data_IF_789790209398
#
_entry.id   IF_789790209398
#
_cell.length_a   1.000
_cell.length_b   1.000
_cell.length_c   1.000
_cell.angle_alpha   90.00
_cell.angle_beta   90.00
_cell.angle_gamma   90.00
#
_symmetry.space_group_name_H-M   'P 1'
#
loop_
_entity.id
_entity.type
_entity.pdbx_description
1 polymer ?
#
# COMPACT_ATOMS: atom_id res chain seq x y z
N UNK A 1 14.82 -4.19 -17.88
CA UNK A 1 12.68 -3.77 -17.66
C UNK A 1 12.36 -4.84 -17.51
N UNK A 2 11.20 -4.69 -16.56
CA UNK A 2 10.14 -6.14 -16.35
C UNK A 2 9.47 -6.07 -17.64
N UNK A 3 8.51 -7.06 -18.21
CA UNK A 3 7.76 -7.31 -19.28
C UNK A 3 6.77 -8.32 -18.88
N UNK A 4 5.75 -7.53 -18.94
CA UNK A 4 4.36 -8.19 -18.74
C UNK A 4 3.11 -8.65 -20.65
N UNK A 5 3.92 -8.56 -21.25
CA UNK A 5 3.23 -8.78 -22.37
C UNK A 5 1.99 -9.31 -22.44
N UNK A 6 1.15 -9.83 -23.15
CA UNK A 6 0.11 -11.07 -23.52
C UNK A 6 0.10 -11.60 -22.10
N UNK A 7 0.39 -12.85 -21.98
CA UNK A 7 -0.58 -14.10 -20.62
C UNK A 7 0.92 -13.67 -19.62
N UNK A 8 1.58 -13.00 -20.23
CA UNK A 8 2.84 -12.42 -18.86
C UNK A 8 2.17 -12.34 -17.34
N UNK A 9 1.58 -11.51 -17.45
CA UNK A 9 0.79 -10.53 -16.44
C UNK A 9 0.11 -11.60 -15.87
N UNK A 10 -0.84 -12.57 -16.30
CA UNK A 10 -1.80 -13.16 -15.75
C UNK A 10 -0.93 -14.36 -14.84
N UNK A 11 0.28 -14.77 -15.79
CA UNK A 11 0.61 -15.82 -15.22
C UNK A 11 1.72 -15.25 -13.59
N UNK A 12 1.81 -14.41 -14.21
CA UNK A 12 2.72 -13.45 -12.62
C UNK A 12 1.98 -13.07 -11.80
N UNK A 13 0.68 -12.55 -11.69
CA UNK A 13 -0.71 -11.97 -11.11
C UNK A 13 -0.29 -12.63 -9.73
N UNK A 14 -0.45 -13.48 -9.15
CA UNK A 14 -0.56 -14.56 -8.16
C UNK A 14 0.81 -13.82 -7.21
N UNK A 15 2.19 -13.80 -7.96
CA UNK A 15 3.20 -13.37 -7.13
C UNK A 15 3.13 -11.88 -7.00
N UNK A 16 2.47 -10.77 -7.93
CA UNK A 16 2.58 -9.90 -7.91
C UNK A 16 1.62 -9.17 -6.62
N UNK A 17 0.68 -9.63 -6.50
CA UNK A 17 -0.71 -9.82 -5.64
C UNK A 17 -0.38 -10.60 -4.50
N UNK A 18 0.92 -11.16 -4.20
CA UNK A 18 0.76 -11.84 -2.65
C UNK A 18 0.58 -10.87 -1.33
N UNK A 19 1.09 -9.39 -1.75
CA UNK A 19 0.72 -8.54 -1.01
C UNK A 19 -0.84 -8.37 -0.36
N UNK A 20 -1.67 -7.39 -1.44
CA UNK A 20 -2.40 -7.12 -1.47
C UNK A 20 -3.87 -7.82 -2.13
N UNK A 21 -3.65 -9.12 -2.66
CA UNK A 21 -4.79 -10.45 -3.37
C UNK A 21 -5.91 -9.89 -3.77
N UNK A 22 -5.18 -8.75 -4.45
CA UNK A 22 -5.82 -8.16 -5.55
C UNK A 22 -6.49 -9.04 -6.85
N UNK A 23 -7.71 -9.07 -6.88
CA UNK A 23 -8.46 -10.10 -7.80
C UNK A 23 -7.74 -10.21 -9.50
N UNK A 24 -7.57 -11.05 -9.99
CA UNK A 24 -7.21 -10.87 -11.81
C UNK A 24 -8.52 -10.20 -12.31
N UNK A 25 -8.24 -8.99 -13.04
CA UNK A 25 -9.65 -8.29 -13.63
C UNK A 25 -9.75 -8.64 -14.60
N UNK A 26 -10.57 -10.01 -15.36
CA UNK A 26 -11.27 -11.00 -15.81
C UNK A 26 -12.62 -9.89 -16.09
N UNK A 27 -13.24 -11.04 -17.59
CA UNK A 27 -14.29 -10.41 -18.00
C UNK A 27 -15.42 -10.75 -16.80
N UNK A 28 -15.49 -11.57 -15.64
CA UNK A 28 -16.65 -11.78 -14.91
C UNK A 28 -16.38 -10.55 -13.68
N UNK A 29 -15.12 -10.31 -13.60
CA UNK A 29 -14.82 -9.09 -12.55
C UNK A 29 -15.47 -8.15 -13.16
N UNK A 30 -15.08 -7.73 -14.39
CA UNK A 30 -15.51 -6.65 -15.16
C UNK A 30 -16.93 -6.48 -15.09
N UNK A 31 -17.80 -7.09 -15.24
CA UNK A 31 -19.06 -6.96 -15.28
C UNK A 31 -19.77 -6.95 -13.75
N UNK A 32 -19.17 -7.67 -12.57
CA UNK A 32 -19.32 -6.73 -11.38
C UNK A 32 -19.26 -5.37 -11.19
N UNK A 33 -17.91 -4.84 -11.15
CA UNK A 33 -17.59 -3.81 -11.72
C UNK A 33 -18.00 -2.66 -12.60
N UNK A 34 -18.82 -3.03 -13.59
CA UNK A 34 -20.05 -2.06 -14.60
C UNK A 34 -21.12 -2.23 -13.96
N UNK A 35 -21.98 -3.28 -13.53
CA UNK A 35 -22.87 -2.97 -12.43
C UNK A 35 -23.08 -1.77 -11.03
N UNK A 36 -21.58 -0.80 -10.52
CA UNK A 36 -21.32 -0.18 -9.73
C UNK A 36 -22.51 1.06 -10.75
N UNK A 37 -22.57 2.12 -10.39
CA UNK A 37 -23.27 3.55 -10.64
C UNK A 37 -21.47 4.33 -10.85
N UNK A 38 -22.20 5.41 -12.26
CA UNK A 38 -21.26 6.36 -12.67
C UNK A 38 -19.78 5.71 -13.34
N UNK A 39 -20.15 4.33 -13.79
CA UNK A 39 -18.78 3.34 -14.52
C UNK A 39 -19.17 4.04 -16.02
N UNK A 40 -18.26 3.74 -16.74
CA UNK A 40 -17.61 4.41 -18.09
C UNK A 40 -18.90 2.99 -19.08
N UNK A 41 -19.75 3.42 -19.75
CA UNK A 41 -20.10 2.93 -20.51
C UNK A 41 -19.12 1.69 -21.33
N UNK A 42 -18.71 0.75 -21.36
CA UNK A 42 -17.68 -0.32 -22.03
C UNK A 42 -18.12 -1.33 -21.58
N UNK A 43 -18.23 -2.69 -22.86
CA UNK A 43 -18.46 -3.70 -22.12
C UNK A 43 -17.34 -4.45 -21.88
N UNK A 44 -17.90 -5.53 -20.97
CA UNK A 44 -16.75 -6.32 -19.88
C UNK A 44 -15.36 -6.62 -19.91
N UNK A 45 -15.61 -7.10 -21.54
CA UNK A 45 -14.28 -7.25 -22.15
C UNK A 45 -13.33 -6.37 -22.11
N UNK A 46 -13.75 -5.26 -22.47
CA UNK A 46 -12.87 -4.10 -22.89
C UNK A 46 -12.78 -3.30 -21.27
N UNK A 47 -13.60 -3.18 -20.78
CA UNK A 47 -13.05 -2.61 -19.22
C UNK A 47 -11.84 -3.32 -18.59
N UNK A 48 -11.93 -5.05 -18.55
CA UNK A 48 -11.05 -6.49 -18.01
C UNK A 48 -10.07 -5.91 -19.06
N UNK A 49 -9.83 -5.68 -20.02
CA UNK A 49 -8.44 -5.57 -20.67
C UNK A 49 -7.74 -3.95 -20.72
N UNK A 50 -8.41 -3.07 -20.15
CA UNK A 50 -7.88 -1.18 -19.59
C UNK A 50 -7.52 -1.32 -17.95
N UNK A 51 -8.45 -2.54 -17.06
CA UNK A 51 -7.75 -2.14 -16.30
C UNK A 51 -6.36 -3.25 -16.20
N UNK A 52 -6.32 -4.65 -16.99
CA UNK A 52 -4.61 -5.02 -17.19
C UNK A 52 -3.94 -4.26 -17.99
N UNK A 53 -4.29 -3.42 -18.43
CA UNK A 53 -3.39 -2.27 -19.21
C UNK A 53 -2.94 -1.60 -18.15
N UNK A 54 -3.68 -1.09 -17.18
CA UNK A 54 -3.36 -0.30 -15.97
C UNK A 54 -2.35 -0.63 -15.22
N UNK A 55 -3.07 -2.28 -14.35
CA UNK A 55 -1.64 -3.03 -13.80
C UNK A 55 -0.49 -3.32 -14.44
N UNK A 56 -0.51 -3.42 -15.71
CA UNK A 56 0.96 -4.10 -16.50
C UNK A 56 2.14 -2.81 -16.67
N UNK A 57 1.42 -1.84 -16.44
CA UNK A 57 2.05 -0.15 -16.66
C UNK A 57 2.46 0.03 -14.98
N UNK A 58 1.94 -0.52 -14.34
CA UNK A 58 1.98 -0.18 -12.80
C UNK A 58 3.27 -1.37 -12.50
N UNK A 59 3.43 -2.47 -12.92
CA UNK A 59 4.05 -3.60 -12.44
C UNK A 59 5.31 -3.08 -13.03
N UNK A 60 5.42 -2.91 -14.85
CA UNK A 60 6.51 -2.33 -15.41
C UNK A 60 7.22 -1.18 -15.19
N UNK A 61 6.37 -0.11 -14.19
CA UNK A 61 7.12 1.22 -13.39
C UNK A 61 6.30 2.24 -14.19
N UNK A 62 5.30 2.05 -15.14
CA UNK A 62 4.94 3.53 -15.45
C UNK A 62 3.83 3.67 -14.88
N UNK A 63 4.37 4.79 -13.64
CA UNK A 63 3.05 4.66 -12.18
C UNK A 63 2.39 5.79 -12.35
N UNK A 64 2.56 7.05 -13.11
CA UNK A 64 1.88 8.17 -13.75
C UNK A 64 0.67 7.43 -14.61
N UNK A 65 1.42 6.87 -16.08
CA UNK A 65 0.45 6.11 -16.87
C UNK A 65 -0.29 5.14 -16.31
N UNK A 66 0.03 4.50 -15.25
CA UNK A 66 -1.08 3.47 -14.32
C UNK A 66 -1.96 4.36 -13.74
N UNK A 67 -1.88 5.35 -13.10
CA UNK A 67 -2.31 6.27 -12.18
C UNK A 67 -3.20 6.87 -13.21
N UNK A 68 -2.98 7.19 -14.27
CA UNK A 68 -3.94 8.00 -15.18
C UNK A 68 -5.03 6.77 -16.19
N UNK A 69 -4.51 5.98 -15.99
CA UNK A 69 -5.44 4.54 -17.10
C UNK A 69 -6.26 4.38 -16.05
N UNK A 70 -5.87 4.71 -14.58
CA UNK A 70 -7.14 3.66 -13.35
C UNK A 70 -8.17 4.85 -13.47
N UNK A 71 -7.36 6.10 -13.58
CA UNK A 71 -8.45 7.47 -13.14
C UNK A 71 -9.80 7.50 -13.96
N UNK A 72 -9.17 7.52 -15.56
CA UNK A 72 -10.09 6.69 -16.63
C UNK A 72 -11.56 6.01 -16.45
N UNK A 73 -10.87 5.13 -15.91
CA UNK A 73 -11.97 3.84 -15.45
C UNK A 73 -12.82 3.98 -14.08
N UNK A 74 -13.28 5.51 -13.73
CA UNK A 74 -13.14 5.45 -12.09
C UNK A 74 -13.29 4.54 -11.19
N UNK A 75 -14.67 4.49 -10.81
CA UNK A 75 -14.38 3.36 -9.04
C UNK A 75 -13.79 2.08 -9.81
N UNK A 76 -14.12 1.24 -10.62
CA UNK A 76 -13.25 0.12 -11.50
C UNK A 76 -11.72 0.19 -11.02
N UNK A 77 -11.61 0.98 -11.74
CA UNK A 77 -9.78 1.25 -11.84
C UNK A 77 -9.22 2.21 -10.27
N UNK A 78 -9.77 2.65 -9.29
CA UNK A 78 -9.26 3.10 -8.10
C UNK A 78 -8.51 2.34 -7.52
N UNK A 79 -8.19 1.05 -7.38
CA UNK A 79 -7.29 0.25 -6.75
C UNK A 79 -5.95 0.40 -7.13
N UNK A 80 -5.88 -0.06 -8.66
CA UNK A 80 -4.58 0.64 -9.35
C UNK A 80 -4.55 2.16 -9.53
N UNK A 81 -5.20 3.25 -9.45
CA UNK A 81 -4.79 4.18 -9.39
C UNK A 81 -4.54 4.52 -7.67
N UNK A 82 -4.65 4.64 -7.01
CA UNK A 82 -3.99 4.63 -5.76
C UNK A 82 -3.36 4.09 -5.17
N UNK A 83 -2.47 2.57 -5.26
CA UNK A 83 -1.50 1.81 -5.52
C UNK A 83 -0.35 3.08 -6.41
N UNK A 84 -0.73 2.97 -7.71
CA UNK A 84 0.28 3.92 -8.82
C UNK A 84 0.84 5.09 -8.01
N UNK A 85 -0.31 6.05 -7.49
CA UNK A 85 -0.28 6.91 -7.35
C UNK A 85 0.48 7.04 -5.90
N UNK A 86 0.77 6.35 -4.76
CA UNK A 86 1.12 6.41 -3.59
C UNK A 86 2.65 5.92 -4.27
N UNK A 87 2.72 4.78 -4.99
CA UNK A 87 4.10 4.45 -5.28
C UNK A 87 5.33 5.64 -5.96
N UNK A 88 4.46 6.34 -7.00
CA UNK A 88 4.84 7.33 -7.51
C UNK A 88 4.86 8.61 -6.36
N UNK A 89 4.39 9.10 -5.44
CA UNK A 89 4.76 9.95 -4.28
C UNK A 89 5.71 9.40 -4.16
N UNK A 90 6.14 8.42 -3.16
CA UNK A 90 7.11 7.75 -2.77
C UNK A 90 8.77 7.92 -3.00
N UNK A 91 8.78 7.29 -4.80
CA UNK A 91 9.88 7.36 -5.33
C UNK A 91 10.09 8.21 -6.15
N UNK A 92 9.40 8.97 -6.70
CA UNK A 92 9.15 10.06 -7.84
C UNK A 92 9.07 11.56 -7.45
N UNK A 93 8.43 11.89 -6.60
CA UNK A 93 8.41 13.22 -6.27
C UNK A 93 10.04 13.62 -4.97
N UNK A 94 10.69 14.29 -5.16
CA UNK A 94 11.55 14.66 -4.23
C UNK A 94 11.41 15.71 -3.46
N UNK A 95 10.12 16.49 -3.93
CA UNK A 95 9.85 17.71 -3.28
C UNK A 95 8.89 17.22 -1.85
N UNK A 96 9.36 17.54 -0.56
CA UNK A 96 8.07 17.45 0.61
C UNK A 96 6.77 17.80 0.52
N UNK A 97 7.11 19.26 -0.33
CA UNK A 97 5.64 20.19 -0.62
C UNK A 97 4.60 19.37 -1.46
N UNK A 98 5.10 19.02 -2.70
CA UNK A 98 4.69 18.39 -3.60
C UNK A 98 4.03 17.59 -3.27
N UNK A 99 4.83 16.41 -2.22
CA UNK A 99 4.58 14.65 -2.37
C UNK A 99 3.60 14.87 -1.34
N UNK A 100 3.28 15.99 -0.36
CA UNK A 100 1.93 16.23 0.62
C UNK A 100 0.69 16.34 0.00
N UNK A 101 0.87 17.42 -1.25
CA UNK A 101 -0.40 18.36 -1.87
C UNK A 101 -1.30 16.73 -2.56
N UNK A 102 -0.16 16.36 -3.14
CA UNK A 102 -0.54 14.69 -4.26
C UNK A 102 -0.76 13.61 -3.54
N UNK A 103 -0.46 13.43 -2.67
CA UNK A 103 -0.95 12.46 -0.91
C UNK A 103 -2.40 12.69 -1.04
N UNK A 104 -2.56 14.29 -0.69
CA UNK A 104 -3.94 14.61 -0.29
C UNK A 104 -4.96 14.01 -1.56
N UNK A 105 -4.64 14.74 -2.91
CA UNK A 105 -5.45 13.90 -4.04
C UNK A 105 -6.15 12.78 -3.83
N UNK A 106 -5.19 11.92 -3.36
CA UNK A 106 -5.96 10.10 -3.60
C UNK A 106 -6.77 9.75 -2.62
N UNK A 107 -6.88 10.49 -1.19
CA UNK A 107 -7.79 10.73 -0.25
C UNK A 107 -9.20 9.96 -1.17
N UNK A 108 -10.17 11.39 -1.34
CA UNK A 108 -10.94 11.63 -1.92
C UNK A 108 -11.22 10.32 -2.85
N UNK A 109 -10.52 9.63 -3.63
CA UNK A 109 -10.50 8.62 -4.73
C UNK A 109 -10.66 7.08 -3.56
N UNK A 110 -9.75 7.43 -2.54
CA UNK A 110 -9.94 6.08 -1.62
C UNK A 110 -11.32 5.73 -0.80
N UNK A 111 -11.71 7.12 -0.54
CA UNK A 111 -12.98 7.66 0.39
C UNK A 111 -14.01 6.56 -0.73
N UNK A 112 -14.47 7.29 -1.78
CA UNK A 112 -15.06 6.65 -3.04
C UNK A 112 -15.24 5.18 -2.91
N UNK A 113 -13.98 4.84 -3.04
CA UNK A 113 -13.65 3.19 -3.53
C UNK A 113 -14.15 2.66 -2.37
N UNK A 114 -14.09 3.09 -0.80
CA UNK A 114 -14.39 2.07 -0.03
C UNK A 114 -16.15 2.07 0.13
N UNK A 115 -16.69 3.67 0.01
CA UNK A 115 -18.15 3.64 -0.15
C UNK A 115 -18.65 2.98 -0.84
N UNK A 116 -18.41 2.84 -2.41
CA UNK A 116 -18.98 2.11 -3.47
C UNK A 116 -18.86 0.35 -3.50
N UNK A 117 -17.50 0.10 -2.85
CA UNK A 117 -17.23 -1.46 -2.52
C UNK A 117 -16.70 -2.04 -0.79
N UNK A 118 -17.54 -1.84 -0.29
CA UNK A 118 -17.56 -1.93 1.25
C UNK A 118 -17.06 -3.19 1.49
N UNK A 119 -17.41 -3.96 0.58
CA UNK A 119 -17.25 -6.14 0.85
C UNK A 119 -15.73 -5.95 0.03
N UNK A 120 -14.80 -5.20 -0.35
CA UNK A 120 -13.74 -5.12 -0.75
C UNK A 120 -12.55 -5.18 0.28
N UNK A 121 -12.02 -6.43 0.28
CA UNK A 121 -10.69 -5.65 1.35
C UNK A 121 -9.67 -4.75 0.57
N UNK A 122 -9.83 -4.75 -0.30
CA UNK A 122 -8.69 -3.85 -1.26
C UNK A 122 -9.14 -2.42 -1.17
N UNK A 123 -10.37 -2.17 -1.07
CA UNK A 123 -11.44 -0.38 -1.24
C UNK A 123 -11.12 -0.31 0.57
N UNK A 124 -11.03 -1.26 1.33
CA UNK A 124 -10.54 -0.67 2.96
C UNK A 124 -8.64 -0.33 3.25
N UNK A 125 -8.27 -1.05 2.42
CA UNK A 125 -6.73 -1.25 2.51
C UNK A 125 -5.89 0.12 1.43
N UNK A 126 -6.83 0.47 0.78
CA UNK A 126 -6.08 1.27 -0.11
C UNK A 126 -6.53 2.65 0.86
N UNK A 127 -7.84 3.28 1.79
CA UNK A 127 -7.85 3.49 2.19
C UNK A 127 -6.70 4.39 3.49
N UNK A 128 -6.56 2.79 4.39
CA UNK A 128 -5.36 2.64 5.21
C UNK A 128 -4.06 2.97 4.58
N UNK A 129 -3.83 2.89 3.41
CA UNK A 129 -2.54 3.63 2.71
C UNK A 129 -2.49 4.91 2.28
N UNK A 130 -3.59 5.29 1.61
CA UNK A 130 -3.29 6.62 1.32
C UNK A 130 -3.29 7.30 3.16
N UNK A 131 -3.85 7.15 3.64
CA UNK A 131 -3.62 7.68 5.46
C UNK A 131 -2.33 7.36 5.59
N UNK A 132 -1.85 6.47 5.69
CA UNK A 132 -0.06 6.38 6.36
C UNK A 132 0.46 7.02 5.34
N UNK A 133 0.35 7.19 4.34
CA UNK A 133 1.18 8.04 3.08
C UNK A 133 0.78 9.35 3.64
N UNK A 134 0.01 9.85 3.89
CA UNK A 134 -0.90 11.33 4.64
C UNK A 134 0.29 11.38 5.95
N UNK A 135 0.05 10.33 6.68
CA UNK A 135 0.44 11.02 8.12
C UNK A 135 2.33 10.81 8.13
N UNK A 136 2.61 10.06 7.07
CA UNK A 136 4.24 9.90 6.97
C UNK A 136 4.52 11.00 6.40
N UNK A 137 3.94 11.68 5.77
CA UNK A 137 4.62 13.20 4.66
C UNK A 137 4.08 14.38 5.12
N UNK A 138 3.53 14.33 6.47
CA UNK A 138 2.66 15.67 7.05
C UNK A 138 3.94 16.19 7.94
N UNK A 139 4.40 17.28 8.37
CA UNK A 139 5.61 17.60 8.97
C UNK A 139 5.64 17.69 10.39
N UNK A 140 6.82 17.22 10.76
CA UNK A 140 7.44 16.66 11.96
C UNK A 140 6.26 17.15 13.47
N UNK A 141 6.10 18.66 13.28
CA UNK A 141 5.50 19.08 14.32
C UNK A 141 3.86 19.51 14.09
N UNK A 142 3.10 19.06 12.66
CA UNK A 142 1.95 18.67 12.53
C UNK A 142 1.00 18.41 13.49
N UNK A 143 0.12 18.71 14.28
CA UNK A 143 -1.33 17.74 14.94
C UNK A 143 -1.63 16.52 14.35
N UNK A 144 -1.88 15.46 14.63
CA UNK A 144 -2.67 14.78 14.38
C UNK A 144 -3.38 14.54 14.49
N UNK A 145 -4.48 14.35 13.63
CA UNK A 145 -6.02 14.06 13.62
C UNK A 145 -6.44 12.86 13.83
N UNK A 146 -7.16 12.99 15.10
CA UNK A 146 -7.85 11.75 15.71
C UNK A 146 -8.64 10.65 15.79
N UNK A 147 -9.48 11.80 14.60
CA UNK A 147 -10.75 11.13 14.06
C UNK A 147 -10.45 10.32 12.53
N UNK A 148 -9.20 10.92 11.99
CA UNK A 148 -8.76 10.11 10.72
C UNK A 148 -7.52 9.35 11.16
N UNK A 149 -7.29 9.19 12.70
CA UNK A 149 -6.21 7.44 13.10
C UNK A 149 -7.13 6.83 12.82
N UNK A 150 -8.08 7.09 13.35
CA UNK A 150 -9.43 6.07 14.22
C UNK A 150 -10.01 5.22 12.54
N UNK A 151 -10.24 5.94 11.76
CA UNK A 151 -10.54 5.75 10.41
C UNK A 151 -9.75 5.02 9.65
N UNK A 152 -8.25 5.17 9.97
CA UNK A 152 -6.85 4.33 9.31
C UNK A 152 -6.70 3.40 9.86
N UNK A 153 -7.40 2.96 11.12
CA UNK A 153 -7.26 1.71 12.32
C UNK A 153 -8.78 1.18 12.06
N UNK A 154 -10.34 1.10 11.79
CA UNK A 154 -10.66 0.82 11.46
C UNK A 154 -10.85 -0.04 10.32
N UNK A 155 -10.39 0.69 8.98
CA UNK A 155 -10.50 0.50 7.47
C UNK A 155 -9.35 -0.80 7.66
N UNK A 156 -8.20 -1.24 8.46
CA UNK A 156 -7.03 -1.70 8.45
C UNK A 156 -7.73 -3.24 9.18
N UNK A 157 -8.46 -2.95 10.06
CA UNK A 157 -9.53 -4.25 10.82
C UNK A 157 -10.19 -4.67 10.01
N UNK A 158 -10.86 -3.67 8.79
CA UNK A 158 -12.12 -4.14 7.91
C UNK A 158 -11.58 -4.88 7.20
N UNK A 159 -10.18 -4.55 6.41
CA UNK A 159 -9.64 -5.24 5.57
C UNK A 159 -8.88 -6.87 5.71
N UNK A 160 -8.38 -6.43 7.20
CA UNK A 160 -8.02 -8.07 7.73
C UNK A 160 -9.11 -9.15 8.35
N UNK A 161 -10.55 -8.42 8.54
CA UNK A 161 -11.61 -9.33 8.59
C UNK A 161 -12.27 -10.14 7.79
N UNK A 162 -12.56 -9.13 6.40
CA UNK A 162 -12.42 -9.60 5.05
C UNK A 162 -11.25 -10.44 4.47
N UNK A 163 -10.21 -10.49 4.57
CA UNK A 163 -8.99 -11.21 4.27
C UNK A 163 -7.88 -11.42 5.15
N UNK A 164 -8.13 -12.05 6.10
CA UNK A 164 -7.05 -12.27 7.00
C UNK A 164 -5.72 -12.39 6.59
N UNK A 165 -5.53 -12.86 5.57
CA UNK A 165 -3.72 -13.41 5.05
C UNK A 165 -3.61 -12.07 4.16
N UNK A 166 -4.10 -10.92 3.84
CA UNK A 166 -3.93 -9.35 3.10
C UNK A 166 -2.71 -9.11 3.84
N UNK A 167 -1.51 -9.49 3.41
CA UNK A 167 0.23 -9.09 4.25
C UNK A 167 -0.22 -7.94 4.22
N UNK A 168 0.09 -7.05 2.97
CA UNK A 168 0.10 -5.63 2.76
C UNK A 168 -0.81 -5.14 4.15
N UNK A 169 -1.97 -4.99 4.18
CA UNK A 169 -2.91 -4.58 5.52
C UNK A 169 -1.96 -4.98 6.83
N UNK A 170 -1.36 -6.13 6.93
CA UNK A 170 -1.00 -6.46 8.06
C UNK A 170 0.31 -5.45 8.38
N UNK A 171 0.96 -5.78 7.54
CA UNK A 171 1.97 -4.61 7.34
C UNK A 171 1.49 -3.23 7.91
N UNK A 172 0.97 -2.63 6.94
CA UNK A 172 0.31 -1.37 7.39
C UNK A 172 -0.02 -1.22 8.91
N UNK A 173 -0.91 -2.10 9.62
CA UNK A 173 -0.98 -1.99 10.85
C UNK A 173 -0.18 -1.82 11.84
N UNK A 174 0.94 -3.22 11.49
CA UNK A 174 2.23 -2.85 12.28
C UNK A 174 2.83 -1.49 12.21
N UNK A 175 3.19 -1.07 10.90
CA UNK A 175 3.42 0.37 10.92
C UNK A 175 2.92 1.76 11.86
N UNK A 176 1.42 1.20 11.43
CA UNK A 176 0.96 2.20 11.42
C UNK A 176 0.99 2.23 14.36
N UNK A 177 0.90 0.90 14.53
CA UNK A 177 1.44 1.21 15.47
C UNK A 177 2.81 1.59 16.22
N UNK A 178 3.70 0.84 15.10
CA UNK A 178 5.03 1.46 15.27
C UNK A 178 4.82 3.13 15.35
N UNK A 179 4.58 3.96 14.19
CA UNK A 179 4.73 5.18 14.21
C UNK A 179 3.64 6.05 15.26
N UNK A 180 2.82 5.85 15.31
CA UNK A 180 2.27 6.24 16.64
C UNK A 180 2.76 6.27 17.98
N UNK A 181 2.91 5.06 18.25
CA UNK A 181 4.18 4.91 19.58
C UNK A 181 5.45 5.76 19.64
N UNK A 182 5.83 6.00 18.41
CA UNK A 182 7.15 6.63 18.10
C UNK A 182 7.20 8.09 18.46
N UNK A 183 5.82 8.58 17.72
CA UNK A 183 5.20 10.00 17.70
C UNK A 183 4.62 10.34 18.83
N UNK A 184 3.95 9.67 19.57
CA UNK A 184 3.05 10.44 20.57
C UNK A 184 3.38 9.34 21.89
N UNK A 185 4.71 8.73 22.34
CA UNK A 185 4.75 7.85 23.20
C UNK A 185 3.72 6.70 23.43
N UNK A 186 4.35 5.78 23.76
CA UNK A 186 3.38 4.89 24.63
C UNK A 186 2.47 4.61 25.08
N UNK A 187 2.58 5.50 25.96
CA UNK A 187 1.17 5.68 27.13
C UNK A 187 0.36 6.46 26.47
N UNK A 188 0.27 7.83 25.57
CA UNK A 188 -0.97 8.57 25.23
C UNK A 188 -1.22 7.71 23.43
N UNK A 189 -0.09 6.87 23.18
CA UNK A 189 -0.52 5.99 22.02
C UNK A 189 -1.32 4.92 22.42
N UNK A 190 -1.42 4.46 23.16
CA UNK A 190 -2.19 3.20 23.76
C UNK A 190 -3.62 3.81 24.12
N UNK A 191 -3.64 4.94 24.90
CA UNK A 191 -4.70 5.47 25.12
C UNK A 191 -5.77 6.29 24.37
N UNK A 192 -5.27 6.93 23.43
CA UNK A 192 -5.72 7.74 22.32
C UNK A 192 -6.55 6.57 21.23
N UNK A 193 -5.82 5.76 20.72
CA UNK A 193 -5.96 5.19 19.63
C UNK A 193 -5.32 3.78 20.03
N UNK A 194 -5.24 2.38 21.04
CA UNK A 194 -5.04 1.70 21.07
C UNK A 194 -3.52 1.22 20.41
N UNK A 195 -2.89 2.05 20.23
CA UNK A 195 -1.58 1.36 19.47
C UNK A 195 -0.30 1.28 20.50
N UNK A 196 0.40 0.43 20.18
CA UNK A 196 1.32 -0.55 21.14
C UNK A 196 2.20 -1.53 20.74
N UNK A 197 3.55 -1.28 20.73
CA UNK A 197 4.59 -2.02 20.43
C UNK A 197 4.70 -3.39 19.96
N UNK A 198 3.77 -4.05 20.88
CA UNK A 198 3.45 -5.85 20.55
C UNK A 198 2.55 -5.88 19.76
N UNK A 199 1.64 -4.56 19.43
CA UNK A 199 1.00 -5.21 18.15
C UNK A 199 1.93 -5.14 17.06
N UNK A 200 2.16 -4.16 17.30
CA UNK A 200 3.23 -3.87 15.84
C UNK A 200 4.06 -4.77 15.27
N UNK A 201 4.83 -5.07 16.50
CA UNK A 201 6.03 -6.37 15.92
C UNK A 201 4.78 -7.46 15.21
N UNK A 202 3.90 -7.92 16.21
CA UNK A 202 3.38 -9.10 15.97
C UNK A 202 2.77 -9.08 14.11
N UNK A 203 2.15 -7.93 13.94
CA UNK A 203 1.82 -7.53 12.37
C UNK A 203 2.27 -7.41 11.82
N UNK A 204 3.97 -7.02 12.29
CA UNK A 204 5.04 -7.01 11.14
C UNK A 204 5.73 -8.34 10.87
N UNK A 205 5.73 -8.99 11.93
CA UNK A 205 6.15 -10.26 11.72
C UNK A 205 5.36 -11.25 10.91
N UNK A 206 3.94 -11.28 10.91
CA UNK A 206 2.85 -11.75 10.62
C UNK A 206 2.87 -11.22 8.93
N UNK A 207 3.06 -10.25 8.41
CA UNK A 207 3.16 -9.93 7.15
C UNK A 207 4.64 -10.50 6.59
N UNK A 208 5.77 -10.42 7.04
CA UNK A 208 6.72 -11.29 6.77
C UNK A 208 6.99 -12.33 6.24
N UNK A 209 5.64 -13.41 7.53
CA UNK A 209 5.72 -14.86 7.12
C UNK A 209 4.53 -14.57 5.51
N UNK A 210 4.01 -14.06 5.54
CA UNK A 210 3.07 -14.13 4.43
C UNK A 210 3.90 -13.71 2.86
N UNK A 211 4.55 -12.79 3.39
CA UNK A 211 5.58 -12.42 1.65
C UNK A 211 7.15 -11.84 2.14
N UNK A 212 7.39 -13.10 2.70
CA UNK A 212 9.14 -13.52 2.69
C UNK A 212 9.89 -13.18 1.93
N UNK A 213 9.62 -13.22 0.74
CA UNK A 213 10.38 -12.81 -0.41
C UNK A 213 10.01 -11.45 -0.89
N UNK A 214 9.29 -10.57 -0.81
CA UNK A 214 8.64 -8.94 -0.63
C UNK A 214 9.61 -8.22 0.13
N UNK A 215 10.40 -7.45 -0.88
CA UNK A 215 11.29 -6.46 -0.21
C UNK A 215 10.67 -5.38 0.58
N UNK A 216 9.30 -5.29 0.20
CA UNK A 216 8.35 -4.03 0.59
C UNK A 216 8.35 -4.24 2.29
N UNK A 217 7.79 -5.73 2.82
CA UNK A 217 7.89 -5.97 3.87
C UNK A 217 9.12 -6.05 4.53
N UNK A 218 10.31 -6.11 4.44
CA UNK A 218 11.40 -6.04 5.29
C UNK A 218 11.63 -4.79 4.93
N UNK A 219 11.62 -3.93 4.25
CA UNK A 219 12.11 -2.53 3.87
C UNK A 219 11.37 -1.79 5.07
N UNK A 220 9.65 -2.05 5.16
CA UNK A 220 9.14 -1.01 6.24
C UNK A 220 9.14 -1.99 7.56
N UNK A 221 9.26 -2.59 7.61
CA UNK A 221 9.87 -3.76 8.93
C UNK A 221 10.57 -3.25 9.64
N UNK A 222 11.90 -2.48 8.75
CA UNK A 222 13.01 -1.65 9.09
C UNK A 222 12.76 -0.31 9.55
N UNK A 223 12.28 0.22 9.07
CA UNK A 223 11.70 1.75 9.01
C UNK A 223 10.80 1.53 10.30
N UNK A 224 9.71 0.92 10.39
CA UNK A 224 9.00 0.66 11.77
C UNK A 224 9.67 -0.04 13.05
N UNK A 225 10.69 -0.69 12.82
CA UNK A 225 11.56 -0.80 14.11
C UNK A 225 12.27 0.41 14.66
N UNK A 226 13.25 1.01 13.61
CA UNK A 226 13.96 2.30 13.79
C UNK A 226 12.47 3.77 14.44
N UNK A 227 11.42 3.27 13.97
CA UNK A 227 10.37 4.71 14.82
C UNK A 227 10.08 3.83 16.07
N UNK A 228 10.02 2.76 16.78
CA UNK A 228 9.91 2.06 17.61
C UNK A 228 11.00 2.57 18.74
N UNK A 229 11.78 2.03 18.32
CA UNK A 229 12.65 1.08 19.28
C UNK A 229 14.31 2.72 19.01
N UNK A 230 14.24 3.13 17.86
CA UNK A 230 15.29 4.20 17.98
C UNK A 230 16.78 3.37 17.44
N UNK A 231 18.08 4.03 17.95
CA UNK A 231 19.50 3.24 17.53
C UNK A 231 19.42 1.80 18.71
N UNK A 232 18.47 1.67 19.37
CA UNK A 232 18.51 0.53 20.89
C UNK A 232 18.18 -0.77 19.75
N UNK A 233 17.64 -0.77 18.67
CA UNK A 233 17.39 -2.16 17.75
C UNK A 233 18.26 -1.77 16.42
N UNK A 234 19.69 -1.19 16.60
CA UNK A 234 20.41 -1.20 15.12
C UNK A 234 20.50 -1.95 14.13
N UNK A 235 21.08 -3.28 15.22
CA UNK A 235 21.42 -4.71 14.54
C UNK A 235 19.95 -5.39 13.67
N UNK A 236 19.03 -5.25 14.46
CA UNK A 236 17.61 -5.79 13.99
C UNK A 236 17.00 -5.30 12.81
N UNK A 237 17.10 -3.36 12.96
CA UNK A 237 17.32 -2.26 11.66
C UNK A 237 17.93 -2.80 10.23
N UNK A 238 19.17 -3.09 10.49
CA UNK A 238 20.26 -3.13 9.79
C UNK A 238 19.89 -4.77 8.77
N UNK A 239 19.36 -6.14 9.12
CA UNK A 239 18.76 -6.45 9.32
C UNK A 239 18.11 -7.05 8.50
N UNK A 240 17.05 -5.99 8.60
CA UNK A 240 15.89 -5.88 7.95
C UNK A 240 16.42 -5.00 6.60
N UNK A 241 16.54 -3.99 6.51
CA UNK A 241 17.08 -3.10 5.05
C UNK A 241 18.46 -3.97 4.08
N UNK A 242 19.02 -4.91 5.18
CA UNK A 242 19.96 -5.65 3.76
C UNK A 242 19.48 -6.84 3.73
N UNK A 243 18.15 -7.39 4.44
CA UNK A 243 17.69 -8.79 3.53
C UNK A 243 16.93 -7.75 2.62
N UNK A 244 16.20 -6.88 2.68
CA UNK A 244 15.08 -6.18 1.72
C UNK A 244 16.06 -6.13 0.08
N UNK A 245 17.62 -5.28 0.47
CA UNK A 245 18.37 -4.92 -0.36
C UNK A 245 19.05 -6.45 -1.35
N UNK A 246 18.98 -7.73 -0.64
CA UNK A 246 19.39 -8.55 -1.39
C UNK A 246 18.40 -9.84 -1.75
N UNK A 247 16.98 -9.15 -1.68
CA UNK A 247 15.77 -9.88 -1.90
C UNK A 247 15.94 -9.55 -3.92
N UNK A 248 15.32 -10.58 -4.41
CA UNK A 248 14.94 -10.86 -6.31
C UNK A 248 13.43 -10.16 -6.32
N UNK A 249 13.81 -9.02 -6.93
CA UNK A 249 11.98 -7.92 -7.14
C UNK A 249 11.47 -8.62 -8.36
N UNK A 250 9.97 -8.41 -8.25
CA UNK A 250 9.16 -9.08 -9.11
C UNK A 250 8.59 -8.41 -10.05
N UNK A 251 8.94 -7.15 -9.36
CA UNK A 251 8.41 -5.85 -10.57
C UNK A 251 9.00 -5.14 -9.91
N UNK A 252 8.75 -3.27 -10.80
CA UNK A 252 9.53 -2.33 -10.92
C UNK A 252 9.64 -1.89 -9.57
N UNK A 253 8.09 -2.07 -9.02
CA UNK A 253 7.80 -1.25 -7.53
C UNK A 253 8.68 -2.01 -6.31
N UNK A 254 9.11 -3.08 -6.32
CA UNK A 254 9.52 -3.56 -5.50
C UNK A 254 11.25 -3.64 -6.01
N UNK A 255 11.74 -3.58 -7.30
CA UNK A 255 12.70 -3.10 -7.22
C UNK A 255 13.23 -1.78 -6.86
N UNK A 256 12.36 -0.65 -6.89
CA UNK A 256 12.63 0.87 -6.09
C UNK A 256 12.42 0.46 -4.29
N UNK A 257 11.68 -0.56 -3.57
CA UNK A 257 11.87 -0.85 -2.21
C UNK A 257 13.34 -1.59 -2.10
N UNK A 258 13.69 -2.28 -2.87
CA UNK A 258 15.11 -3.23 -2.87
C UNK A 258 16.25 -2.09 -2.96
N UNK A 259 16.03 -1.24 -3.99
CA UNK A 259 16.83 0.08 -4.45
C UNK A 259 17.09 0.75 -2.92
N UNK A 260 15.90 0.91 -2.47
CA UNK A 260 15.65 2.09 -1.14
C UNK A 260 16.65 1.67 0.00
N UNK A 261 16.41 0.30 0.00
CA UNK A 261 16.79 -0.56 1.17
C UNK A 261 18.36 -0.40 1.37
N UNK A 262 18.81 -0.56 -0.08
CA UNK A 262 20.47 -0.36 0.00
C UNK A 262 21.08 0.92 0.36
N UNK A 263 20.03 1.86 0.48
CA UNK A 263 20.73 3.14 0.94
C UNK A 263 20.24 3.53 2.22
N UNK A 264 19.50 2.58 2.95
CA UNK A 264 19.48 2.76 4.55
C UNK A 264 20.19 1.87 4.75
N UNK A 265 20.78 0.55 4.40
CA UNK A 265 22.09 -0.60 4.85
C UNK A 265 23.04 -0.24 5.21
N UNK A 266 23.44 1.81 5.40
CA UNK A 266 24.72 2.21 5.78
C UNK A 266 24.52 3.25 6.66
#
# INVERSE_FOLDING_TARGET
AFNFAGAALQGAWKQLHLGDLEPWPDAQRAKRLLALPGQPHAGAAVLAAALQAAWRAYHEGEFESAHAQGMALGVAGASVTIKAGGTHARHMLGDAVARRLYVKTLIPIAEALRKTLPGEANSHYRLAYVLSLHLQNMAPNARLDNAQLQVQHMALQSALQIAPRHAEAQLALGIFHATLTGRMGAIAAKMRCGANATAAEHHLETARRLMPANPLAWLETGNALLTLAGMRRSAAVTEAFERAAKLTPHDAAEALDAAWARTRSH
#
